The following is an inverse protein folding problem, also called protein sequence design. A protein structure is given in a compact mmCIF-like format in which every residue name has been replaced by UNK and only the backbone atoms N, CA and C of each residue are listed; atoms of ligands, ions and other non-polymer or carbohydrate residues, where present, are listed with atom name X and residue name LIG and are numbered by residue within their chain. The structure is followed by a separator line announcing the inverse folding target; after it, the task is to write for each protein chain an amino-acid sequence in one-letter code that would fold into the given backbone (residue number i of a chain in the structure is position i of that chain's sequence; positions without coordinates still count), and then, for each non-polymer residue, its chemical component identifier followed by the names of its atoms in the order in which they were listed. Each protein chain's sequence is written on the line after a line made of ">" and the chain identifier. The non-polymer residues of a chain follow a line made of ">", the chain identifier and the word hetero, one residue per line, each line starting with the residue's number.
data_IF_569631684714
#
_entry.id   IF_569631684714
#
_cell.length_a   1.000
_cell.length_b   1.000
_cell.length_c   1.000
_cell.angle_alpha   90.00
_cell.angle_beta   90.00
_cell.angle_gamma   90.00
#
_symmetry.space_group_name_H-M   'P 1'
#
loop_
_entity.id
_entity.type
_entity.pdbx_description
1 polymer ?
#
# COMPACT_ATOMS: atom_id res chain seq x y z
N UNK A 1 14.41 -16.35 -7.87
CA UNK A 1 14.82 -14.69 -7.95
C UNK A 1 14.51 -14.53 -6.95
N UNK A 2 14.91 -13.96 -5.99
CA UNK A 2 14.23 -12.70 -5.21
C UNK A 2 14.51 -11.29 -5.31
N UNK A 3 13.53 -10.98 -6.12
CA UNK A 3 14.18 -8.90 -7.04
C UNK A 3 14.91 -8.34 -5.51
N UNK A 4 14.41 -8.95 -4.08
CA UNK A 4 14.44 -8.15 -3.10
C UNK A 4 15.19 -7.30 -2.68
N UNK A 5 16.79 -7.60 -3.19
CA UNK A 5 17.87 -6.93 -2.22
C UNK A 5 17.90 -5.45 -2.60
N UNK A 6 17.63 -5.01 -4.16
CA UNK A 6 18.38 -3.96 -5.14
C UNK A 6 16.40 -2.80 -5.22
N UNK A 7 15.54 -3.79 -5.28
CA UNK A 7 14.34 -2.79 -5.49
C UNK A 7 13.42 -2.80 -4.63
N UNK A 8 12.82 -1.72 -4.03
CA UNK A 8 11.58 -1.27 -2.88
C UNK A 8 10.99 -0.28 -2.97
N UNK A 9 10.03 -0.52 -2.69
CA UNK A 9 8.79 0.61 -2.75
C UNK A 9 9.47 1.61 -2.00
N UNK A 10 9.36 2.86 -2.34
CA UNK A 10 9.66 4.36 -1.64
C UNK A 10 8.81 4.62 -0.84
N UNK A 11 7.64 4.54 -1.03
CA UNK A 11 6.51 4.67 0.54
C UNK A 11 6.54 4.03 1.45
N UNK A 12 7.55 2.72 1.75
CA UNK A 12 7.31 2.10 2.99
C UNK A 12 8.53 3.11 4.00
N UNK A 13 9.38 3.78 3.20
CA UNK A 13 10.81 4.44 3.78
C UNK A 13 9.93 6.08 4.32
N UNK A 14 8.75 6.03 3.22
CA UNK A 14 8.18 7.34 4.05
C UNK A 14 7.58 6.60 5.39
N UNK A 15 6.51 5.97 5.03
CA UNK A 15 5.69 5.17 6.41
C UNK A 15 6.60 4.84 7.36
N UNK A 16 7.53 4.42 7.11
CA UNK A 16 8.82 4.22 8.36
C UNK A 16 8.91 5.04 9.24
N UNK A 17 9.42 6.14 8.79
CA UNK A 17 10.05 6.95 8.87
C UNK A 17 8.77 8.42 9.47
N UNK A 18 7.74 8.16 9.06
CA UNK A 18 6.35 8.59 9.94
C UNK A 18 5.99 7.84 11.05
N UNK A 19 5.82 6.27 10.75
CA UNK A 19 5.21 6.01 12.26
C UNK A 19 6.10 5.97 13.24
N UNK A 20 8.35 6.54 13.03
CA UNK A 20 8.99 6.16 13.80
C UNK A 20 8.43 7.63 14.68
N UNK A 21 8.28 8.59 14.41
CA UNK A 21 8.09 9.76 15.50
C UNK A 21 7.50 9.38 16.80
N UNK A 22 7.31 10.39 17.79
CA UNK A 22 7.23 9.72 19.26
C UNK A 22 5.89 9.66 19.26
N UNK A 23 4.86 10.60 18.80
CA UNK A 23 3.30 10.39 18.62
C UNK A 23 2.88 8.97 18.31
N UNK A 24 3.47 8.35 17.48
CA UNK A 24 3.09 6.95 17.11
C UNK A 24 3.77 5.86 17.76
N UNK A 25 5.20 5.92 18.43
CA UNK A 25 6.09 5.25 19.01
C UNK A 25 5.49 4.93 20.75
N UNK A 26 5.06 5.57 21.21
CA UNK A 26 4.73 6.16 22.67
C UNK A 26 3.41 5.20 22.43
N UNK A 27 2.28 5.49 21.48
CA UNK A 27 1.23 5.74 21.49
C UNK A 27 0.44 3.64 21.14
N UNK A 28 1.58 3.11 20.50
CA UNK A 28 1.33 1.97 19.65
C UNK A 28 2.48 0.96 20.01
N UNK A 29 2.02 -0.57 20.07
CA UNK A 29 2.91 -0.97 19.98
C UNK A 29 3.17 -1.80 18.87
N UNK A 30 4.31 -2.56 18.75
CA UNK A 30 5.28 -3.01 17.43
C UNK A 30 4.01 -3.62 16.31
N UNK A 31 3.28 -4.62 16.65
CA UNK A 31 2.34 -4.96 16.00
C UNK A 31 1.28 -4.19 15.65
N UNK A 32 0.84 -3.71 16.11
CA UNK A 32 -0.35 -2.34 15.48
C UNK A 32 0.34 -1.45 14.63
N UNK A 33 1.82 -0.97 15.02
CA UNK A 33 2.63 -0.22 14.29
C UNK A 33 3.24 -0.86 12.70
N UNK A 34 2.51 -2.27 12.82
CA UNK A 34 3.00 -3.04 11.86
C UNK A 34 1.58 -2.87 11.00
N UNK A 35 0.63 -2.94 12.20
CA UNK A 35 -0.97 -3.18 11.22
C UNK A 35 -1.11 -1.76 10.79
N UNK A 36 -0.81 -0.60 10.90
CA UNK A 36 -0.81 0.65 10.81
C UNK A 36 -0.08 0.82 9.20
N UNK A 37 0.94 0.28 9.17
CA UNK A 37 2.06 0.77 8.22
C UNK A 37 1.36 -0.58 6.98
N UNK A 38 0.57 -1.54 7.55
CA UNK A 38 0.21 -2.42 6.26
C UNK A 38 -1.14 -1.66 5.12
N UNK A 39 -2.13 -0.97 6.53
CA UNK A 39 -3.15 -0.19 6.45
C UNK A 39 -2.92 0.91 5.19
N UNK A 40 -1.63 1.85 5.64
CA UNK A 40 -1.49 2.64 5.12
C UNK A 40 -0.98 2.68 3.62
N UNK A 41 0.28 1.45 3.82
CA UNK A 41 0.82 0.95 2.33
C UNK A 41 -0.23 1.04 1.62
N UNK A 42 -1.44 0.12 1.62
CA UNK A 42 -2.44 -0.20 0.66
C UNK A 42 -3.30 0.40 0.14
N UNK A 43 -3.54 1.81 0.46
CA UNK A 43 -4.00 3.48 0.08
C UNK A 43 -3.28 4.23 -0.47
N UNK A 44 -1.53 3.59 -0.79
CA UNK A 44 -0.64 4.64 -1.23
C UNK A 44 -0.66 3.69 -2.74
N UNK A 45 -0.52 4.56 -3.50
CA UNK A 45 0.30 3.87 -5.22
C UNK A 45 2.16 3.59 -4.73
N UNK A 46 2.32 2.86 -4.94
CA UNK A 46 3.73 2.03 -5.10
C UNK A 46 4.71 2.76 -5.75
N UNK A 47 5.67 3.31 -5.11
CA UNK A 47 6.84 3.70 -6.28
C UNK A 47 7.79 2.58 -6.14
N UNK A 48 7.79 1.57 -6.87
CA UNK A 48 9.52 1.06 -6.77
C UNK A 48 10.22 1.31 -7.40
N UNK A 49 11.47 1.44 -6.51
CA UNK A 49 12.87 1.94 -6.95
C UNK A 49 13.69 0.87 -6.92
N UNK A 50 15.08 1.66 -7.38
CA UNK A 50 16.44 0.67 -6.96
C UNK A 50 17.36 1.85 -5.87
N UNK A 51 17.45 2.86 -6.47
CA UNK A 51 18.81 3.53 -5.48
C UNK A 51 18.19 4.73 -5.66
N UNK A 52 17.88 5.09 -4.42
CA UNK A 52 17.04 6.19 -3.25
C UNK A 52 17.96 7.49 -4.30
N UNK A 53 19.02 7.64 -4.02
CA UNK A 53 19.92 8.59 -4.45
C UNK A 53 19.46 9.10 -5.98
N UNK A 54 19.49 8.23 -6.76
CA UNK A 54 18.98 8.63 -8.19
C UNK A 54 17.48 9.02 -8.63
N UNK A 55 16.39 8.50 -7.40
CA UNK A 55 15.51 9.13 -7.49
C UNK A 55 15.02 10.27 -6.86
N UNK A 56 16.05 10.27 -5.64
CA UNK A 56 15.48 11.46 -5.52
C UNK A 56 15.91 12.75 -5.78
N UNK A 57 17.39 12.58 -6.42
CA UNK A 57 17.90 13.39 -7.45
C UNK A 57 17.24 14.02 -8.63
N UNK A 58 15.91 13.00 -9.10
CA UNK A 58 15.13 13.53 -9.78
C UNK A 58 13.92 13.61 -9.65
N UNK A 59 13.03 13.64 -8.30
CA UNK A 59 12.04 13.90 -7.49
C UNK A 59 12.13 15.60 -7.24
N UNK A 60 11.31 15.74 -7.79
CA UNK A 60 10.99 17.67 -7.65
C UNK A 60 10.36 17.54 -6.04
N UNK A 61 10.31 18.62 -6.07
CA UNK A 61 10.12 19.11 -4.20
C UNK A 61 8.80 19.20 -4.07
N UNK A 62 8.02 19.83 -4.70
CA UNK A 62 6.43 20.21 -4.96
C UNK A 62 5.94 18.08 -4.90
N UNK A 63 6.89 17.31 -5.51
CA UNK A 63 6.43 15.79 -5.09
C UNK A 63 6.54 15.09 -4.19
N UNK A 64 7.67 15.53 -3.36
CA UNK A 64 8.06 15.22 -2.17
C UNK A 64 7.47 15.71 -1.11
N UNK A 65 7.08 16.61 -1.23
CA UNK A 65 5.29 17.13 -0.47
C UNK A 65 4.54 16.37 -0.50
N UNK A 66 4.10 16.34 -1.60
CA UNK A 66 2.61 15.36 -2.06
C UNK A 66 2.97 14.29 -1.61
N UNK A 67 3.97 13.49 -1.51
CA UNK A 67 3.96 12.32 -0.76
C UNK A 67 3.94 12.16 0.66
N UNK A 68 4.52 13.16 1.01
CA UNK A 68 4.49 13.40 2.95
C UNK A 68 3.04 13.73 2.88
N UNK A 69 2.52 14.11 2.37
CA UNK A 69 1.11 14.60 2.95
C UNK A 69 0.19 13.36 2.50
N UNK A 70 0.32 12.48 1.58
CA UNK A 70 -0.03 11.38 1.07
C UNK A 70 -0.22 10.40 1.84
N UNK A 71 0.78 10.24 2.30
CA UNK A 71 1.57 9.53 3.88
C UNK A 71 0.66 9.90 5.40
N UNK A 72 1.11 11.12 5.55
CA UNK A 72 0.22 11.63 6.64
C UNK A 72 -1.38 10.88 6.60
N UNK A 73 -2.22 11.74 5.45
CA UNK A 73 -3.31 11.49 5.59
C UNK A 73 -3.34 9.86 5.43
N UNK A 74 -2.68 8.92 4.88
CA UNK A 74 -2.99 7.38 5.04
C UNK A 74 -2.68 6.71 6.18
N UNK A 75 -2.04 7.47 6.80
CA UNK A 75 -1.72 6.68 8.44
C UNK A 75 -2.71 7.33 9.44
N UNK A 76 -3.24 8.35 9.47
CA UNK A 76 -4.93 8.67 9.84
C UNK A 76 -5.73 8.31 9.82
N UNK A 77 -6.05 7.57 8.38
CA UNK A 77 -7.21 6.86 7.77
C UNK A 77 -6.96 5.88 8.31
N UNK A 78 -5.70 5.27 8.64
CA UNK A 78 -5.39 3.79 9.09
C UNK A 78 -5.84 3.70 10.45
N UNK A 79 -5.16 4.84 11.16
CA UNK A 79 -5.48 4.62 12.42
C UNK A 79 -6.92 4.74 12.96
N UNK A 80 -8.26 5.90 12.16
CA UNK A 80 -9.09 5.98 12.22
C UNK A 80 -9.56 4.64 12.01
N UNK A 81 -9.26 3.47 11.22
CA UNK A 81 -10.13 1.96 11.07
C UNK A 81 -9.66 1.16 11.99
N UNK A 82 -8.42 1.43 12.93
CA UNK A 82 -7.70 0.57 13.91
C UNK A 82 -8.65 1.29 15.11
N UNK A 83 -9.31 1.99 15.72
CA UNK A 83 -9.45 2.91 16.43
C UNK A 83 -11.17 2.59 16.34
N UNK A 84 -11.93 2.35 15.43
CA UNK A 84 -13.35 2.52 15.05
C UNK A 84 -13.21 1.50 14.45
N UNK A 85 -13.08 -0.08 14.76
CA UNK A 85 -12.86 -1.27 14.04
C UNK A 85 -14.35 -1.95 14.11
N UNK A 86 -15.29 -1.53 12.86
CA UNK A 86 -16.43 -1.40 12.36
C UNK A 86 -16.95 -3.38 12.32
N UNK A 87 -15.57 -3.95 12.46
CA UNK A 87 -15.50 -5.26 12.19
C UNK A 87 -16.47 -6.21 13.13
N UNK A 88 -15.96 -5.20 14.50
CA UNK A 88 -17.04 -5.79 15.70
C UNK A 88 -18.04 -5.59 15.60
N UNK A 89 -18.83 -5.40 14.81
CA UNK A 89 -19.93 -5.01 14.46
C UNK A 89 -20.63 -5.75 13.58
N UNK A 90 -19.59 -6.68 13.13
CA UNK A 90 -19.61 -7.68 11.90
C UNK A 90 -20.80 -8.85 12.70
N UNK A 91 -22.05 -8.86 12.79
CA UNK A 91 -22.68 -10.18 12.65
C UNK A 91 -22.43 -10.83 11.60
N UNK A 92 -21.90 -12.01 12.13
CA UNK A 92 -20.83 -13.36 11.58
C UNK A 92 -21.70 -13.37 10.00
N UNK A 93 -22.80 -13.25 9.69
CA UNK A 93 -24.04 -13.68 8.24
C UNK A 93 -24.13 -12.51 7.20
N UNK A 94 -22.83 -11.68 7.12
CA UNK A 94 -22.70 -11.05 5.82
C UNK A 94 -21.60 -11.65 5.13
N UNK A 95 -21.04 -12.79 5.00
CA UNK A 95 -19.82 -13.51 4.33
C UNK A 95 -21.28 -13.29 2.24
N UNK A 96 -20.77 -12.69 1.58
CA UNK A 96 -21.18 -12.57 0.54
C UNK A 96 -21.08 -14.04 -0.39
N UNK A 97 -21.30 -14.62 -0.18
CA UNK A 97 -21.03 -16.04 -0.68
C UNK A 97 -21.15 -15.68 -2.55
N UNK A 98 -20.48 -15.55 -2.61
CA UNK A 98 -20.08 -15.35 -4.74
C UNK A 98 -20.04 -16.86 -4.97
N UNK A 99 -21.46 -17.42 -5.52
CA UNK A 99 -21.69 -18.70 -6.11
C UNK A 99 -20.30 -18.78 -6.84
N UNK A 100 -19.50 -20.14 -6.86
CA UNK A 100 -18.26 -20.45 -6.78
C UNK A 100 -18.35 -20.67 -8.47
N UNK A 101 -19.48 -20.95 -9.09
CA UNK A 101 -19.61 -21.65 -10.37
C UNK A 101 -19.50 -19.82 -11.38
N UNK A 102 -19.88 -19.26 -10.65
CA UNK A 102 -19.78 -17.63 -11.79
C UNK A 102 -18.14 -17.37 -11.77
N UNK A 103 -17.39 -17.48 -10.67
CA UNK A 103 -16.35 -17.37 -10.81
C UNK A 103 -14.83 -18.21 -12.07
N UNK A 104 -15.36 -19.28 -11.91
CA UNK A 104 -14.61 -21.00 -12.43
C UNK A 104 -15.37 -20.44 -14.26
N UNK A 105 -15.88 -19.75 -14.49
CA UNK A 105 -16.66 -19.27 -15.68
C UNK A 105 -15.96 -18.22 -16.34
N UNK A 106 -15.59 -16.93 -15.44
CA UNK A 106 -14.71 -15.86 -15.77
C UNK A 106 -12.99 -16.03 -16.14
N UNK A 107 -12.80 -16.06 -17.63
CA UNK A 107 -11.81 -16.34 -17.96
C UNK A 107 -10.86 -15.16 -17.41
N UNK A 108 -10.08 -14.81 -16.81
CA UNK A 108 -8.95 -14.29 -16.30
C UNK A 108 -8.85 -12.89 -17.45
N UNK A 109 -9.78 -12.22 -17.79
CA UNK A 109 -9.53 -11.22 -18.80
C UNK A 109 -8.75 -9.95 -18.57
N UNK A 110 -7.60 -9.89 -17.11
CA UNK A 110 -7.01 -8.80 -16.79
C UNK A 110 -5.54 -9.33 -17.36
N UNK A 111 -4.82 -10.00 -17.77
CA UNK A 111 -3.56 -9.81 -18.22
C UNK A 111 -3.10 -10.55 -19.46
N UNK A 112 -3.94 -10.38 -20.52
CA UNK A 112 -3.42 -11.58 -21.39
C UNK A 112 -3.00 -10.83 -22.73
N UNK A 113 -3.71 -9.57 -22.77
CA UNK A 113 -2.83 -8.43 -23.64
C UNK A 113 -1.52 -8.05 -23.47
N UNK A 114 -0.38 -8.17 -23.60
CA UNK A 114 1.11 -7.70 -23.64
C UNK A 114 1.13 -6.15 -23.78
N UNK A 115 1.25 -5.65 -22.71
CA UNK A 115 1.36 -4.01 -22.66
C UNK A 115 2.40 -3.47 -24.17
N UNK A 116 2.76 -4.43 -24.14
CA UNK A 116 3.91 -3.80 -25.48
C UNK A 116 3.06 -4.62 -27.00
N UNK A 117 2.31 -3.39 -27.47
CA UNK A 117 1.70 -4.15 -28.22
C UNK A 117 3.07 -4.12 -29.66
N UNK A 118 2.64 -5.70 -30.12
CA UNK A 118 3.56 -6.24 -30.89
C UNK A 118 3.76 -5.26 -32.61
N UNK A 119 4.94 -4.76 -32.66
CA UNK A 119 5.03 -3.89 -33.69
C UNK A 119 5.53 -4.85 -35.02
N UNK A 120 4.11 -4.92 -35.44
CA UNK A 120 4.48 -6.30 -37.02
C UNK A 120 5.67 -5.51 -37.64
N UNK A 121 6.67 -6.33 -38.02
CA UNK A 121 7.72 -5.81 -38.75
C UNK A 121 6.52 -6.15 -40.35
#
# INVERSE_FOLDING_TARGET
>A
MQINVDVHNYMETLVGTKLAEDVYTENYDNEQLADLACLALNQLRPVYIRYDIDFLSRLAEERRVQFQHQVTMAIEAAETMIKDDRRLERTEEEVISVDKEELEDRELEWFEEPILGNKKK
#
